data_IF_886031571225
#
_entry.id   IF_886031571225
#
_cell.length_a   1.000
_cell.length_b   1.000
_cell.length_c   1.000
_cell.angle_alpha   90.00
_cell.angle_beta   90.00
_cell.angle_gamma   90.00
#
_symmetry.space_group_name_H-M   'P 1'
#
loop_
_entity.id
_entity.type
_entity.pdbx_description
1 polymer ?
#
# COMPACT_ATOMS: atom_id res chain seq x y z
N UNK A 1 -15.70 -16.20 2.80
CA UNK A 1 -14.87 -14.82 3.02
C UNK A 1 -15.29 -13.96 4.02
N UNK A 2 -14.65 -14.72 5.45
CA UNK A 2 -14.76 -13.95 6.12
C UNK A 2 -13.78 -12.26 6.40
N UNK A 3 -14.27 -11.10 6.14
CA UNK A 3 -13.20 -10.21 6.28
C UNK A 3 -13.16 -10.07 7.82
N UNK A 4 -11.88 -9.57 8.13
CA UNK A 4 -11.72 -9.00 9.34
C UNK A 4 -12.32 -7.91 9.83
N UNK A 5 -13.79 -8.32 10.05
CA UNK A 5 -14.56 -6.61 10.89
C UNK A 5 -14.19 -6.64 12.08
N UNK A 6 -13.38 -5.01 12.59
CA UNK A 6 -13.25 -4.59 13.90
C UNK A 6 -13.87 -5.69 15.56
N UNK A 7 -13.87 -5.11 16.48
CA UNK A 7 -14.59 -5.54 17.50
C UNK A 7 -16.18 -5.62 17.36
N UNK A 8 -16.71 -6.42 17.26
CA UNK A 8 -18.35 -6.78 16.86
C UNK A 8 -18.71 -7.19 17.98
N UNK A 9 -19.66 -6.54 18.86
CA UNK A 9 -20.03 -7.73 19.84
C UNK A 9 -21.85 -7.14 19.70
N UNK A 10 -22.24 -8.54 20.14
CA UNK A 10 -23.75 -8.25 20.10
C UNK A 10 -24.31 -8.69 21.66
N UNK A 11 -25.79 -8.07 21.66
CA UNK A 11 -26.49 -8.26 22.87
C UNK A 11 -27.20 -9.65 22.86
N UNK A 12 -27.80 -10.27 24.19
CA UNK A 12 -28.29 -11.27 24.30
C UNK A 12 -29.74 -11.26 23.55
N UNK A 13 -30.39 -10.37 22.46
CA UNK A 13 -31.28 -10.07 21.86
C UNK A 13 -30.76 -9.97 20.39
N UNK A 14 -29.77 -10.42 20.29
CA UNK A 14 -28.91 -10.51 18.67
C UNK A 14 -28.91 -8.98 18.06
N UNK A 15 -28.97 -8.11 18.56
CA UNK A 15 -28.60 -6.70 18.44
C UNK A 15 -26.98 -6.30 18.37
N UNK A 16 -26.74 -5.66 17.38
CA UNK A 16 -25.48 -5.19 17.50
C UNK A 16 -25.33 -4.07 18.33
N UNK A 17 -24.37 -4.45 19.90
CA UNK A 17 -24.36 -3.39 20.78
C UNK A 17 -23.02 -2.57 20.52
N UNK A 18 -21.98 -3.20 20.31
CA UNK A 18 -20.50 -2.40 19.78
C UNK A 18 -20.46 -2.62 18.23
N UNK A 19 -20.45 -2.01 17.31
CA UNK A 19 -19.11 -1.78 15.98
C UNK A 19 -18.40 -0.82 15.72
N UNK A 20 -17.03 -1.62 16.00
CA UNK A 20 -15.96 -0.46 15.47
C UNK A 20 -16.01 -1.18 14.49
N UNK A 21 -16.66 -0.43 13.49
CA UNK A 21 -15.43 -0.28 12.47
C UNK A 21 -14.74 0.21 11.89
N UNK A 22 -13.04 -0.32 12.31
CA UNK A 22 -12.26 0.10 12.56
C UNK A 22 -11.64 -0.32 11.85
N UNK A 23 -11.07 0.77 10.09
CA UNK A 23 -10.60 0.74 9.12
C UNK A 23 -9.23 -0.55 9.05
N UNK A 24 -9.58 -2.07 9.20
CA UNK A 24 -8.64 -3.27 9.53
C UNK A 24 -7.82 -2.57 8.43
N UNK A 25 -6.14 -2.65 8.46
CA UNK A 25 -5.30 -2.59 7.74
C UNK A 25 -5.06 -3.75 7.16
N UNK A 26 -4.70 -4.26 6.34
CA UNK A 26 -4.73 -5.84 5.95
C UNK A 26 -3.34 -6.16 5.07
N UNK A 27 -2.54 -6.75 5.43
CA UNK A 27 -1.84 -7.18 4.73
C UNK A 27 -1.77 -8.09 3.32
N UNK A 28 -1.45 -7.41 1.88
CA UNK A 28 -2.42 -8.06 0.71
C UNK A 28 -1.14 -8.84 -0.14
N UNK A 29 -0.12 -8.25 0.23
CA UNK A 29 1.62 -9.07 -0.02
C UNK A 29 2.55 -7.45 -0.29
N UNK A 30 3.73 -8.53 -1.01
CA UNK A 30 5.11 -7.47 -0.90
C UNK A 30 5.78 -7.91 -2.54
N UNK A 31 6.04 -6.64 -2.62
CA UNK A 31 6.88 -6.72 -3.93
C UNK A 31 8.18 -5.47 -3.90
N UNK A 32 8.74 -5.64 -4.54
CA UNK A 32 10.24 -4.62 -5.10
C UNK A 32 9.91 -4.37 -6.56
N UNK A 33 10.63 -2.87 -6.71
CA UNK A 33 10.54 -2.01 -7.98
C UNK A 33 11.89 -1.49 -8.25
N UNK A 34 12.28 -1.66 -9.29
CA UNK A 34 13.85 -1.15 -9.25
C UNK A 34 13.83 0.31 -10.47
N UNK A 35 14.27 1.10 -10.12
CA UNK A 35 14.27 2.60 -11.14
C UNK A 35 15.80 2.07 -11.67
N UNK A 36 15.28 2.65 -13.33
CA UNK A 36 16.88 3.24 -13.73
C UNK A 36 17.11 4.65 -13.47
N UNK A 37 18.40 5.17 -13.91
CA UNK A 37 18.36 6.27 -13.72
C UNK A 37 17.69 6.83 -14.51
N UNK A 38 17.34 8.24 -13.89
CA UNK A 38 16.27 9.22 -14.91
C UNK A 38 14.75 8.60 -14.96
N UNK A 39 14.55 7.55 -14.74
CA UNK A 39 13.12 7.21 -14.23
C UNK A 39 12.64 8.73 -13.26
N UNK A 40 11.09 8.37 -13.63
CA UNK A 40 10.66 9.74 -12.82
C UNK A 40 9.05 8.76 -12.08
N UNK A 41 8.72 7.80 -12.68
CA UNK A 41 7.62 7.21 -12.19
C UNK A 41 7.65 5.75 -12.99
N UNK A 42 6.95 4.67 -12.43
CA UNK A 42 6.88 3.43 -12.63
C UNK A 42 5.38 2.43 -12.26
N UNK A 43 4.73 2.23 -13.10
CA UNK A 43 3.42 1.45 -13.13
C UNK A 43 3.75 -0.10 -12.68
N UNK A 44 3.16 -0.56 -11.55
CA UNK A 44 3.22 -1.70 -11.04
C UNK A 44 1.94 -2.78 -11.26
N UNK A 45 1.83 -3.81 -11.83
CA UNK A 45 0.59 -4.41 -11.50
C UNK A 45 0.89 -5.32 -10.19
N UNK A 46 -0.55 -5.09 -9.63
CA UNK A 46 -0.85 -5.53 -8.35
C UNK A 46 -2.25 -6.27 -8.08
N UNK A 47 -2.70 -7.60 -8.01
CA UNK A 47 -3.77 -8.17 -8.09
C UNK A 47 -4.49 -8.10 -6.81
N UNK A 48 -5.39 -7.00 -6.87
CA UNK A 48 -6.41 -7.16 -5.46
C UNK A 48 -6.02 -5.87 -4.86
N UNK A 49 -4.95 -4.75 -5.40
CA UNK A 49 -5.28 -3.51 -5.40
C UNK A 49 -6.38 -2.88 -5.76
N UNK A 50 -6.80 -1.68 -4.89
CA UNK A 50 -7.87 -0.84 -5.54
C UNK A 50 -7.38 0.66 -4.85
N UNK A 51 -8.33 1.85 -5.87
CA UNK A 51 -7.84 3.00 -6.03
C UNK A 51 -8.21 3.65 -4.36
N UNK A 52 -9.24 3.40 -4.03
CA UNK A 52 -9.85 3.90 -3.01
C UNK A 52 -9.48 2.81 -1.76
N UNK A 53 -8.86 1.30 -1.85
CA UNK A 53 -9.10 0.48 -0.47
C UNK A 53 -7.57 -0.07 -0.38
N UNK A 54 -6.53 0.49 -1.02
CA UNK A 54 -5.44 0.18 -0.79
C UNK A 54 -4.24 1.17 -0.75
N UNK A 55 -3.06 1.16 -0.10
CA UNK A 55 -2.28 1.71 -0.05
C UNK A 55 -0.94 0.94 -0.02
N UNK A 56 0.34 1.39 -0.43
CA UNK A 56 1.67 0.80 -0.86
C UNK A 56 2.50 1.42 0.59
N UNK A 57 3.55 0.93 1.29
CA UNK A 57 4.33 1.44 2.31
C UNK A 57 5.83 1.21 1.45
N UNK A 58 6.70 1.80 1.22
CA UNK A 58 8.09 1.78 0.97
C UNK A 58 8.51 1.13 2.27
N UNK A 59 9.22 -0.43 2.16
CA UNK A 59 9.95 -0.53 3.48
C UNK A 59 10.93 -0.09 3.97
N UNK A 60 12.61 -0.23 2.91
CA UNK A 60 13.07 -0.58 2.30
C UNK A 60 13.97 0.26 0.92
N UNK A 61 15.07 0.22 0.72
CA UNK A 61 15.84 0.43 -0.17
C UNK A 61 17.16 -0.22 -0.76
N UNK A 62 17.96 -0.20 -1.89
CA UNK A 62 19.06 -1.08 -2.01
C UNK A 62 20.12 0.41 -1.60
N UNK A 63 19.53 1.56 -1.50
CA UNK A 63 20.44 2.46 -0.96
C UNK A 63 19.75 3.23 0.27
N UNK A 64 20.57 3.71 1.32
CA UNK A 64 20.32 3.97 2.72
C UNK A 64 19.70 5.57 2.38
N UNK A 65 18.96 6.09 2.98
CA UNK A 65 18.26 7.36 3.53
C UNK A 65 17.88 8.42 2.25
N UNK A 66 17.16 7.39 1.08
CA UNK A 66 16.56 8.12 -0.35
C UNK A 66 15.14 7.42 0.02
N UNK A 67 14.42 6.77 0.58
CA UNK A 67 13.30 6.23 0.59
C UNK A 67 12.08 7.52 0.53
N UNK A 68 12.58 8.42 1.34
CA UNK A 68 11.52 9.66 1.65
C UNK A 68 11.41 10.27 0.45
N UNK A 69 12.28 10.00 -0.66
CA UNK A 69 11.94 10.70 -1.95
C UNK A 69 11.23 9.95 -2.92
N UNK A 70 10.63 8.99 -2.37
CA UNK A 70 9.73 8.57 -3.05
C UNK A 70 7.95 8.11 -2.56
N UNK A 71 7.18 8.12 -3.18
CA UNK A 71 5.50 7.55 -2.81
C UNK A 71 5.32 6.66 -3.89
N UNK A 72 3.77 6.50 -3.16
CA UNK A 72 2.63 5.49 -4.22
C UNK A 72 1.56 6.00 -4.48
N UNK A 73 0.78 5.46 -5.69
CA UNK A 73 -0.27 6.03 -5.39
C UNK A 73 -1.37 4.49 -6.71
N UNK A 74 -2.41 3.99 -5.46
CA UNK A 74 -3.04 3.31 -5.57
C UNK A 74 -3.87 3.52 -7.09
N UNK A 75 -4.10 2.69 -7.65
CA UNK A 75 -5.12 2.39 -8.86
C UNK A 75 -5.69 1.12 -9.04
N UNK A 76 -7.04 1.14 -9.74
CA UNK A 76 -7.69 -0.39 -10.23
C UNK A 76 -6.92 -1.55 -10.42
N UNK A 77 -6.07 -2.34 -10.03
CA UNK A 77 -5.49 -3.22 -10.65
C UNK A 77 -3.82 -3.36 -10.48
N UNK A 78 -3.46 -2.43 -9.48
CA UNK A 78 -1.65 -2.01 -9.23
C UNK A 78 -1.79 -0.76 -8.84
N UNK A 79 0.00 -0.06 -8.57
CA UNK A 79 -0.30 1.24 -8.68
C UNK A 79 1.19 1.77 -9.10
N UNK A 80 1.00 3.33 -8.92
CA UNK A 80 2.58 3.67 -9.57
C UNK A 80 3.23 4.06 -8.16
N UNK A 81 4.96 3.95 -8.36
CA UNK A 81 5.56 4.63 -7.41
C UNK A 81 6.13 5.86 -8.38
N UNK A 82 5.99 6.89 -7.14
CA UNK A 82 6.87 8.52 -8.25
C UNK A 82 7.77 8.57 -7.57
N UNK A 83 9.12 9.35 -8.31
CA UNK A 83 9.82 9.92 -7.57
C UNK A 83 9.72 11.35 -7.71
N UNK A 84 9.73 12.10 -6.10
CA UNK A 84 9.55 13.53 -6.05
C UNK A 84 10.71 14.20 -6.35
N UNK A 85 11.72 14.53 -6.12
CA UNK A 85 12.89 15.62 -6.51
C UNK A 85 12.67 15.70 -8.18
N UNK A 86 13.14 17.02 -8.61
CA UNK A 86 13.56 16.84 -9.93
C UNK A 86 14.62 16.43 -10.79
N UNK A 87 14.86 15.81 -11.66
CA UNK A 87 16.69 15.33 -11.98
C UNK A 87 15.99 13.70 -12.70
N UNK A 88 15.17 13.13 -12.06
CA UNK A 88 14.72 11.75 -12.17
C UNK A 88 15.83 10.48 -10.92
N UNK A 89 14.94 9.49 -10.58
CA UNK A 89 15.75 8.72 -9.92
C UNK A 89 17.26 8.25 -9.91
N UNK A 90 17.87 8.15 -9.05
CA UNK A 90 19.29 7.17 -9.53
C UNK A 90 18.45 5.93 -9.71
N UNK A 91 19.68 4.98 -9.73
CA UNK A 91 19.29 3.45 -10.50
C UNK A 91 19.54 3.21 -8.69
N UNK A 92 18.26 2.23 -8.52
CA UNK A 92 17.29 1.96 -6.96
C UNK A 92 16.44 0.88 -7.43
N UNK A 93 17.01 -0.19 -6.23
CA UNK A 93 15.69 -0.99 -5.77
C UNK A 93 14.26 -0.72 -4.71
N UNK A 94 13.51 -1.27 -4.60
CA UNK A 94 12.80 -0.37 -3.56
C UNK A 94 11.73 -1.74 -3.30
N UNK A 95 12.14 -2.16 -1.98
CA UNK A 95 11.09 -2.97 -1.48
C UNK A 95 9.75 -2.69 -0.56
N UNK A 96 8.53 -3.16 -1.17
CA UNK A 96 7.17 -2.53 -0.72
C UNK A 96 6.36 -3.59 0.15
N UNK A 97 5.35 -3.09 0.73
CA UNK A 97 4.31 -3.87 1.02
C UNK A 97 3.04 -3.22 0.93
N UNK A 98 2.19 -4.04 0.42
CA UNK A 98 0.47 -4.09 -0.47
C UNK A 98 -0.31 -4.29 0.98
N UNK A 99 -1.12 -2.91 1.11
CA UNK A 99 -1.98 -3.08 1.91
C UNK A 99 -3.39 -2.61 1.66
N UNK A 100 -4.12 -3.54 2.13
CA UNK A 100 -5.90 -2.91 1.93
C UNK A 100 -6.55 -2.32 3.45
N UNK A 101 -7.04 -1.48 3.17
CA UNK A 101 -8.42 -0.74 4.47
C UNK A 101 -10.06 -0.68 3.30
N UNK A 102 -10.57 -1.20 4.53
CA UNK A 102 -12.25 -1.31 4.22
C UNK A 102 -12.76 -0.78 5.60
#
# INVERSE_FOLDING_TARGET
MVMPQGLQCWDGAGRIAVDLSDYAIRYIGSTSVTFAAGETAKDVSFSGVTQDGSFISIVSASSAGVINEYYCRAFNGGFTVFYLPSGGSISITLNMEVYNFQ
#
